data_IF_166781015137
#
_entry.id   IF_166781015137
#
_cell.length_a   1.000
_cell.length_b   1.000
_cell.length_c   1.000
_cell.angle_alpha   90.00
_cell.angle_beta   90.00
_cell.angle_gamma   90.00
#
_symmetry.space_group_name_H-M   'P 1'
#
loop_
_entity.id
_entity.type
_entity.pdbx_description
1 polymer ?
#
# COMPACT_ATOMS: atom_id res chain seq x y z
N UNK A 1 -30.52 24.24 50.20
CA UNK A 1 -29.59 23.89 48.98
C UNK A 1 -30.14 23.74 48.00
N UNK A 2 -31.21 24.33 46.50
CA UNK A 2 -32.40 23.61 46.20
C UNK A 2 -31.36 22.24 44.99
N UNK A 3 -31.81 20.95 44.72
CA UNK A 3 -31.74 20.41 43.66
C UNK A 3 -31.77 20.71 42.15
N UNK A 4 -30.96 20.63 41.38
CA UNK A 4 -31.53 21.06 40.11
C UNK A 4 -31.77 19.99 39.27
N UNK A 5 -33.18 19.78 39.01
CA UNK A 5 -33.54 18.72 37.94
C UNK A 5 -33.18 19.24 36.36
N UNK A 6 -32.20 18.91 36.22
CA UNK A 6 -31.92 18.77 34.55
C UNK A 6 -32.45 17.46 33.68
N UNK A 7 -33.45 18.12 33.02
CA UNK A 7 -34.38 17.27 32.12
C UNK A 7 -33.33 17.45 30.76
N UNK A 8 -33.70 15.94 30.27
CA UNK A 8 -33.01 15.87 28.88
C UNK A 8 -33.64 16.70 27.42
N UNK A 9 -33.27 17.32 26.98
CA UNK A 9 -33.78 18.61 25.54
C UNK A 9 -33.48 16.81 24.24
N UNK A 10 -34.42 16.18 24.46
CA UNK A 10 -34.65 15.57 22.93
C UNK A 10 -34.45 16.33 21.84
N UNK A 11 -33.31 16.92 21.14
CA UNK A 11 -33.32 17.34 19.96
C UNK A 11 -33.47 16.61 18.22
N UNK A 12 -34.35 16.36 18.22
CA UNK A 12 -35.17 15.86 17.26
C UNK A 12 -34.75 16.57 15.86
N UNK A 13 -33.83 16.55 14.99
CA UNK A 13 -33.55 17.89 13.85
C UNK A 13 -33.24 16.46 12.62
N UNK A 14 -33.56 15.79 11.66
CA UNK A 14 -32.99 16.04 10.02
C UNK A 14 -32.39 15.30 9.41
N UNK A 15 -32.17 13.95 9.47
CA UNK A 15 -31.58 13.28 8.38
C UNK A 15 -31.55 14.31 6.81
N UNK A 16 -30.38 14.64 6.61
CA UNK A 16 -30.16 15.42 5.02
C UNK A 16 -29.59 13.99 4.15
N UNK A 17 -31.16 13.53 3.33
CA UNK A 17 -30.66 12.21 2.21
C UNK A 17 -29.58 13.94 0.97
N UNK A 18 -28.51 13.22 0.78
CA UNK A 18 -28.04 13.12 -0.33
C UNK A 18 -27.52 11.96 -0.84
N UNK A 19 -28.15 11.80 -2.34
CA UNK A 19 -28.03 10.54 -3.50
C UNK A 19 -27.42 10.80 -4.10
N UNK A 20 -26.36 10.49 -5.03
CA UNK A 20 -25.21 10.62 -5.55
C UNK A 20 -25.71 11.17 -6.96
N UNK A 21 -25.26 12.05 -7.91
CA UNK A 21 -24.70 12.17 -9.09
C UNK A 21 -24.02 11.04 -9.74
N UNK A 22 -24.76 10.87 -10.93
CA UNK A 22 -23.81 9.79 -12.21
C UNK A 22 -22.95 11.41 -12.81
N UNK A 23 -21.34 11.07 -13.53
CA UNK A 23 -21.18 11.85 -14.44
C UNK A 23 -19.83 10.89 -15.30
N UNK A 24 -20.36 9.84 -16.23
CA UNK A 24 -19.87 9.42 -16.92
C UNK A 24 -19.12 10.12 -18.24
N UNK A 25 -17.84 10.30 -17.81
CA UNK A 25 -17.09 10.40 -19.39
C UNK A 25 -15.49 9.90 -19.44
N UNK A 26 -15.29 9.12 -20.33
CA UNK A 26 -15.23 9.00 -22.11
C UNK A 26 -14.19 9.12 -22.88
N UNK A 27 -13.30 8.35 -22.38
CA UNK A 27 -12.53 8.58 -24.06
C UNK A 27 -11.11 9.21 -24.08
N UNK A 28 -10.22 8.98 -24.02
CA UNK A 28 -8.83 8.72 -25.09
C UNK A 28 -7.84 8.16 -25.14
N UNK A 29 -7.75 7.43 -25.69
CA UNK A 29 -6.72 6.86 -26.34
C UNK A 29 -5.62 7.24 -27.34
N UNK A 30 -4.49 7.16 -26.45
CA UNK A 30 -2.99 7.55 -27.62
C UNK A 30 -1.91 7.12 -27.02
N UNK A 31 -2.01 5.69 -28.31
CA UNK A 31 -0.49 5.02 -28.88
C UNK A 31 0.58 5.94 -28.99
N UNK A 32 1.60 5.61 -28.39
CA UNK A 32 3.06 6.07 -29.07
C UNK A 32 3.66 4.69 -28.84
N UNK A 33 4.41 4.26 -30.03
CA UNK A 33 5.52 3.72 -30.56
C UNK A 33 6.47 4.53 -30.14
N UNK A 34 7.34 4.02 -29.93
CA UNK A 34 8.76 4.23 -30.80
C UNK A 34 9.88 3.28 -30.23
N UNK A 35 10.55 3.08 -31.73
CA UNK A 35 11.49 2.02 -31.91
C UNK A 35 12.82 2.38 -31.62
N UNK A 36 13.67 1.27 -30.81
CA UNK A 36 14.76 1.82 -31.44
C UNK A 36 15.72 0.82 -31.00
N UNK A 37 16.72 0.94 -31.95
CA UNK A 37 17.43 -0.25 -32.29
C UNK A 37 18.73 -0.21 -32.58
N UNK A 38 20.00 -1.19 -32.25
CA UNK A 38 21.31 -1.12 -32.72
C UNK A 38 22.20 -1.10 -31.26
N UNK A 39 23.02 -2.11 -30.87
CA UNK A 39 24.50 -2.51 -31.80
C UNK A 39 25.22 -2.20 -30.71
N UNK A 40 26.41 -3.26 -30.24
CA UNK A 40 27.74 -2.57 -29.69
C UNK A 40 28.44 -3.70 -29.11
N UNK A 41 28.95 -4.31 -29.76
CA UNK A 41 30.17 -5.25 -28.97
C UNK A 41 31.56 -4.39 -29.29
N UNK A 42 32.68 -4.44 -28.83
CA UNK A 42 33.78 -5.51 -29.47
C UNK A 42 34.63 -6.10 -27.74
N UNK A 43 34.97 -7.25 -27.99
CA UNK A 43 36.25 -7.89 -27.39
C UNK A 43 37.47 -7.85 -27.09
N UNK A 44 38.08 -8.18 -26.19
CA UNK A 44 39.59 -8.48 -26.05
C UNK A 44 39.95 -8.23 -24.11
N UNK A 45 40.24 -8.48 -23.71
CA UNK A 45 41.13 -10.18 -23.36
C UNK A 45 41.71 -10.51 -22.74
N UNK A 46 42.11 -11.32 -21.36
CA UNK A 46 42.64 -11.15 -20.08
C UNK A 46 42.76 -12.96 -19.14
N UNK A 47 43.83 -13.34 -19.54
CA UNK A 47 44.27 -14.72 -19.39
C UNK A 47 44.75 -15.11 -18.21
N UNK A 48 44.46 -16.31 -17.65
CA UNK A 48 45.17 -17.12 -17.08
C UNK A 48 44.87 -18.27 -15.53
N UNK A 49 44.89 -19.30 -15.82
CA UNK A 49 44.66 -20.62 -14.39
C UNK A 49 44.09 -21.69 -14.89
N UNK A 50 45.00 -22.64 -15.56
CA UNK A 50 45.04 -23.98 -15.03
C UNK A 50 44.28 -24.69 -13.59
N UNK A 51 43.95 -25.28 -13.44
CA UNK A 51 43.94 -26.57 -12.67
C UNK A 51 42.77 -27.89 -12.98
N UNK A 52 43.62 -29.11 -13.18
CA UNK A 52 42.75 -30.31 -13.85
C UNK A 52 41.80 -30.99 -12.24
N UNK A 53 40.68 -31.28 -12.39
CA UNK A 53 40.08 -31.98 -11.26
C UNK A 53 39.44 -33.01 -12.30
N UNK A 54 39.65 -34.34 -11.48
CA UNK A 54 39.06 -35.74 -11.82
C UNK A 54 37.67 -35.86 -11.38
N UNK A 55 37.34 -36.16 -12.61
CA UNK A 55 35.24 -36.55 -12.73
C UNK A 55 35.52 -38.08 -11.59
N UNK A 56 33.89 -37.92 -10.85
CA UNK A 56 33.26 -39.25 -10.67
C UNK A 56 32.52 -39.00 -11.89
N UNK A 57 32.19 -40.21 -12.51
CA UNK A 57 31.51 -41.36 -13.24
C UNK A 57 29.99 -41.44 -12.00
N UNK A 58 29.01 -40.82 -12.20
CA UNK A 58 28.15 -41.74 -11.59
C UNK A 58 26.64 -41.31 -13.18
N UNK A 59 26.28 -42.31 -13.26
CA UNK A 59 25.34 -43.27 -13.72
C UNK A 59 23.69 -42.02 -13.76
N UNK A 60 23.34 -41.44 -15.10
CA UNK A 60 22.07 -41.63 -15.47
C UNK A 60 20.74 -42.48 -14.60
N UNK A 61 20.16 -41.64 -13.31
CA UNK A 61 18.42 -41.73 -13.92
C UNK A 61 17.85 -40.49 -13.83
N UNK A 62 17.07 -40.86 -15.37
CA UNK A 62 15.94 -39.79 -15.59
C UNK A 62 15.19 -39.80 -14.25
N UNK A 63 15.19 -39.01 -13.54
CA UNK A 63 14.23 -38.35 -12.80
C UNK A 63 13.56 -37.07 -13.01
N UNK A 64 12.14 -37.12 -13.72
CA UNK A 64 11.95 -35.92 -14.63
C UNK A 64 12.17 -34.90 -14.18
N UNK A 65 12.79 -33.80 -14.90
CA UNK A 65 12.92 -32.63 -15.37
C UNK A 65 11.13 -32.76 -15.44
N UNK A 66 10.24 -32.78 -14.28
CA UNK A 66 9.36 -31.62 -14.18
C UNK A 66 10.02 -30.21 -14.45
N UNK A 67 9.76 -29.80 -15.96
CA UNK A 67 9.26 -28.50 -15.74
C UNK A 67 8.67 -28.51 -14.83
N UNK A 68 8.75 -27.23 -13.53
CA UNK A 68 7.85 -27.23 -12.87
C UNK A 68 7.27 -26.08 -13.81
N UNK A 69 5.96 -26.15 -14.02
CA UNK A 69 5.08 -25.38 -14.26
C UNK A 69 5.29 -24.31 -13.34
N UNK A 70 5.82 -23.03 -14.17
CA UNK A 70 5.86 -22.08 -13.41
C UNK A 70 4.45 -21.22 -13.08
N UNK A 71 3.87 -22.36 -11.86
CA UNK A 71 2.73 -22.17 -11.36
C UNK A 71 2.39 -20.53 -10.47
N UNK A 72 2.30 -19.86 -11.45
CA UNK A 72 1.61 -18.50 -11.20
C UNK A 72 0.65 -19.21 -9.94
N UNK A 73 0.86 -18.36 -9.06
CA UNK A 73 0.55 -19.05 -7.70
C UNK A 73 -0.94 -18.93 -7.84
N UNK A 74 -2.08 -19.59 -7.56
CA UNK A 74 -3.29 -19.19 -7.92
C UNK A 74 -3.68 -18.58 -7.02
N UNK A 75 -4.00 -16.61 -7.78
CA UNK A 75 -4.37 -15.80 -6.95
C UNK A 75 -5.87 -16.34 -5.56
N UNK A 76 -4.99 -16.26 -4.13
CA UNK A 76 -6.00 -16.91 -3.14
C UNK A 76 -6.84 -16.05 -3.10
N UNK A 77 -7.86 -16.07 -2.36
CA UNK A 77 -9.04 -14.74 -2.18
C UNK A 77 -8.86 -14.08 -0.77
N UNK A 78 -7.25 -14.31 -0.03
CA UNK A 78 -6.97 -13.29 0.46
C UNK A 78 -5.82 -12.62 -0.26
N UNK A 79 -5.35 -12.76 -1.21
CA UNK A 79 -4.18 -11.84 -1.93
C UNK A 79 -5.11 -10.99 -2.49
N UNK A 80 -6.51 -11.00 -3.20
CA UNK A 80 -7.57 -10.08 -3.30
C UNK A 80 -7.62 -8.93 -2.35
N UNK A 81 -7.49 -9.34 -1.07
CA UNK A 81 -7.93 -8.65 -0.25
C UNK A 81 -6.52 -7.34 0.50
N UNK A 82 -5.41 -8.35 0.17
CA UNK A 82 -4.19 -7.66 0.29
C UNK A 82 -3.71 -6.91 -0.45
N UNK A 83 -4.47 -7.17 -1.82
CA UNK A 83 -4.06 -6.17 -2.95
C UNK A 83 -4.93 -4.81 -2.57
N UNK A 84 -6.26 -4.80 -2.41
CA UNK A 84 -7.16 -4.11 -2.01
C UNK A 84 -6.52 -2.94 -0.43
N UNK A 85 -5.90 -3.94 0.26
CA UNK A 85 -4.79 -3.05 1.54
C UNK A 85 -4.03 -2.44 0.88
N UNK A 86 -3.28 -2.97 -0.07
CA UNK A 86 -1.89 -2.50 -0.17
C UNK A 86 -1.92 -1.15 -1.10
N UNK A 87 -2.78 -1.46 -1.79
CA UNK A 87 -3.43 0.01 -2.68
C UNK A 87 -3.99 1.14 -1.89
N UNK A 88 -4.74 1.30 -0.97
CA UNK A 88 -5.62 1.59 0.08
C UNK A 88 -3.91 2.23 0.79
N UNK A 89 -3.32 1.16 1.16
CA UNK A 89 -1.93 1.84 1.95
C UNK A 89 -0.59 2.79 1.01
N UNK A 90 -0.88 2.80 -0.54
CA UNK A 90 -0.41 3.25 -1.42
C UNK A 90 -0.65 4.51 -1.07
N UNK A 91 -1.73 4.69 -1.66
CA UNK A 91 -2.92 5.95 -1.14
C UNK A 91 -2.67 6.82 0.22
N UNK A 92 -2.91 6.33 1.18
CA UNK A 92 -2.68 6.98 2.60
C UNK A 92 -0.95 7.19 2.53
N UNK A 93 -0.27 6.67 2.13
CA UNK A 93 1.35 7.07 2.46
C UNK A 93 1.77 8.55 1.60
N UNK A 94 1.28 8.09 0.40
CA UNK A 94 0.97 9.72 -0.70
C UNK A 94 0.78 10.83 0.20
N UNK A 95 -0.52 10.63 0.63
CA UNK A 95 -1.33 11.90 1.67
C UNK A 95 -0.28 12.03 2.65
N UNK A 96 0.57 11.26 3.41
CA UNK A 96 1.30 11.39 4.24
C UNK A 96 2.61 11.78 4.32
N UNK A 97 3.06 11.60 3.14
CA UNK A 97 4.49 12.16 2.46
C UNK A 97 4.20 13.89 2.02
N UNK A 98 2.82 14.45 1.43
CA UNK A 98 2.60 15.21 1.12
C UNK A 98 2.23 16.39 2.15
N UNK A 99 1.27 15.98 3.35
CA UNK A 99 1.50 15.93 4.88
C UNK A 99 2.38 16.32 5.41
N UNK A 100 4.03 16.03 5.72
CA UNK A 100 5.13 16.06 5.79
C UNK A 100 6.00 16.76 5.25
N UNK A 101 5.85 16.88 4.17
CA UNK A 101 6.46 18.02 3.08
C UNK A 101 5.99 19.39 3.75
N UNK A 102 4.26 19.48 3.79
CA UNK A 102 3.66 20.46 3.76
C UNK A 102 3.81 21.37 5.34
N UNK A 103 3.97 20.22 6.33
CA UNK A 103 4.16 21.07 7.41
C UNK A 103 5.86 21.22 7.82
N UNK A 104 6.73 20.42 7.29
CA UNK A 104 7.84 20.95 7.30
C UNK A 104 7.96 22.68 6.04
N UNK A 105 7.35 22.96 5.70
CA UNK A 105 7.43 24.05 4.83
C UNK A 105 6.45 25.42 5.39
N UNK A 106 5.97 24.78 6.60
CA UNK A 106 4.89 25.74 7.16
C UNK A 106 3.76 26.54 6.51
N UNK A 107 3.39 25.91 5.13
CA UNK A 107 2.24 26.64 4.87
C UNK A 107 1.03 26.26 5.32
N UNK A 108 -0.35 27.21 4.13
CA UNK A 108 -1.41 27.09 4.98
C UNK A 108 -2.12 26.15 4.63
N UNK A 109 -1.82 25.22 3.63
CA UNK A 109 -1.96 23.76 3.09
C UNK A 109 -1.87 22.72 4.16
N UNK A 110 -0.56 22.87 5.10
CA UNK A 110 -0.24 21.59 6.23
C UNK A 110 -1.21 21.21 6.92
N UNK A 111 -2.29 22.09 7.50
CA UNK A 111 -3.44 21.32 8.30
C UNK A 111 -4.57 20.73 7.94
N UNK A 112 -5.01 20.71 6.17
CA UNK A 112 -5.57 20.37 5.56
C UNK A 112 -5.34 18.63 5.36
N UNK A 113 -3.64 18.94 4.57
CA UNK A 113 -3.09 17.50 4.11
C UNK A 113 -2.59 16.69 5.59
N UNK A 114 -2.61 16.97 6.80
CA UNK A 114 -2.82 16.34 7.88
C UNK A 114 -3.83 15.51 8.10
N UNK A 115 -5.20 16.41 7.92
CA UNK A 115 -6.20 15.93 8.03
C UNK A 115 -6.67 15.09 7.16
N UNK A 116 -6.19 15.14 5.49
CA UNK A 116 -6.17 14.08 4.90
C UNK A 116 -5.84 12.87 4.84
N UNK A 117 -4.42 12.90 5.21
CA UNK A 117 -3.04 11.38 5.84
C UNK A 117 -4.12 11.24 7.00
N UNK A 118 -4.76 11.61 8.12
CA UNK A 118 -5.43 10.93 9.28
C UNK A 118 -6.75 10.09 8.20
N UNK A 119 -7.28 10.72 7.62
CA UNK A 119 -8.74 9.94 7.17
C UNK A 119 -8.32 8.70 6.15
N UNK A 120 -7.71 9.06 5.18
CA UNK A 120 -6.55 7.79 4.64
C UNK A 120 -6.41 6.61 5.21
N UNK A 121 -5.61 7.08 6.41
CA UNK A 121 -5.57 6.37 6.98
C UNK A 121 -6.21 5.68 8.29
N UNK A 122 -7.35 6.22 8.40
CA UNK A 122 -8.34 5.47 9.32
C UNK A 122 -9.60 4.38 8.20
N UNK A 123 -9.57 5.22 6.89
CA UNK A 123 -9.95 4.26 6.26
C UNK A 123 -9.14 2.94 5.92
N UNK A 124 -7.78 2.71 5.77
CA UNK A 124 -7.10 1.55 6.01
C UNK A 124 -7.46 0.48 7.48
N UNK A 125 -7.59 1.94 8.36
CA UNK A 125 -7.91 0.55 9.76
C UNK A 125 -8.75 -0.20 9.46
N UNK A 126 -10.08 0.99 8.75
CA UNK A 126 -11.24 0.12 8.97
C UNK A 126 -11.06 -1.31 8.24
N UNK A 127 -10.44 -1.12 6.54
CA UNK A 127 -10.62 -1.98 5.55
C UNK A 127 -10.34 -3.49 6.52
N UNK A 128 -8.43 -2.72 7.37
CA UNK A 128 -7.98 -3.81 7.79
C UNK A 128 -8.83 -4.33 8.52
N UNK A 129 -9.21 -4.06 9.58
CA UNK A 129 -9.94 -4.38 11.10
C UNK A 129 -10.98 -5.19 10.21
N UNK A 130 -11.82 -5.04 9.50
CA UNK A 130 -13.06 -6.09 8.74
C UNK A 130 -11.78 -7.14 8.27
N UNK A 131 -10.72 -7.06 7.81
CA UNK A 131 -10.49 -8.12 6.76
C UNK A 131 -9.62 -9.18 7.83
N UNK A 132 -8.78 -8.20 8.87
CA UNK A 132 -8.56 -9.50 10.14
C UNK A 132 -9.79 -10.36 10.56
N UNK A 133 -10.90 -10.01 10.55
CA UNK A 133 -12.37 -10.47 11.78
C UNK A 133 -12.31 -11.75 10.00
N UNK A 134 -12.40 -11.87 9.01
CA UNK A 134 -12.43 -12.75 8.03
C UNK A 134 -11.63 -14.07 8.06
N UNK A 135 -11.80 -15.16 7.21
CA UNK A 135 -11.06 -16.18 7.12
C UNK A 135 -9.96 -16.10 7.07
N UNK A 136 -8.83 -14.94 6.33
CA UNK A 136 -7.58 -14.97 6.28
C UNK A 136 -7.10 -13.69 7.33
N UNK A 137 -7.60 -14.13 7.98
CA UNK A 137 -7.13 -12.50 8.72
C UNK A 137 -5.64 -12.68 9.34
N UNK A 138 -5.47 -13.79 9.83
CA UNK A 138 -3.91 -14.06 10.28
C UNK A 138 -2.79 -13.62 8.86
N UNK A 139 -2.94 -14.42 8.01
CA UNK A 139 -2.36 -14.26 6.90
C UNK A 139 -1.85 -13.14 6.51
N UNK A 140 -3.22 -11.93 6.53
CA UNK A 140 -3.50 -10.29 6.08
C UNK A 140 -2.38 -9.80 7.07
N UNK A 141 -3.00 -10.25 8.31
CA UNK A 141 -2.21 -9.39 9.81
C UNK A 141 -0.81 -9.67 9.56
N UNK A 142 -0.24 -10.87 8.77
CA UNK A 142 1.47 -11.50 8.78
C UNK A 142 1.99 -10.10 7.97
N UNK A 143 1.32 -10.13 6.77
CA UNK A 143 1.28 -9.26 4.76
C UNK A 143 1.16 -7.60 5.75
N UNK A 144 0.50 -7.12 6.26
CA UNK A 144 -0.10 -5.66 6.56
C UNK A 144 0.06 -5.25 7.77
N UNK A 145 -0.10 -6.23 8.41
CA UNK A 145 0.32 -5.34 9.68
C UNK A 145 0.87 -4.44 10.44
N UNK A 146 2.33 -4.75 10.31
CA UNK A 146 3.63 -4.18 9.65
C UNK A 146 3.41 -3.01 9.71
N UNK A 147 2.66 -2.83 8.32
CA UNK A 147 2.90 -1.38 7.73
C UNK A 147 1.78 -0.66 7.93
N UNK A 148 0.84 -1.01 8.27
CA UNK A 148 -0.62 -0.14 9.19
C UNK A 148 0.13 0.38 10.40
N UNK A 149 1.44 -0.09 10.80
CA UNK A 149 1.76 -0.26 12.78
C UNK A 149 2.27 1.15 12.33
N UNK A 150 3.32 1.27 11.33
CA UNK A 150 3.91 2.32 10.52
C UNK A 150 3.95 3.25 10.02
N UNK A 151 2.85 3.76 9.31
CA UNK A 151 1.80 4.77 9.34
C UNK A 151 1.38 5.19 10.08
N UNK A 152 0.66 4.50 11.35
CA UNK A 152 0.11 5.27 12.52
C UNK A 152 0.93 6.00 13.41
N UNK A 153 1.99 5.35 13.52
CA UNK A 153 2.79 6.21 14.07
C UNK A 153 3.27 7.16 13.23
N UNK A 154 4.11 6.86 12.14
CA UNK A 154 4.56 8.03 11.13
C UNK A 154 3.58 9.39 11.11
N UNK A 155 1.95 9.24 11.56
CA UNK A 155 0.94 10.08 11.67
C UNK A 155 0.67 10.64 12.42
N UNK A 156 0.87 10.01 13.73
CA UNK A 156 0.82 10.50 14.73
C UNK A 156 2.37 10.94 15.09
N UNK A 157 3.42 11.00 15.07
CA UNK A 157 4.36 12.00 14.88
C UNK A 157 4.77 13.15 14.35
N UNK A 158 3.46 13.20 13.27
CA UNK A 158 3.62 14.62 12.21
C UNK A 158 2.44 15.72 13.27
N UNK A 159 1.32 14.89 13.56
CA UNK A 159 0.31 15.61 14.58
C UNK A 159 1.31 16.03 16.08
N UNK A 160 2.08 15.55 16.57
CA UNK A 160 2.77 15.86 17.36
C UNK A 160 3.71 16.89 17.34
N UNK A 161 4.18 17.19 15.97
CA UNK A 161 4.96 17.96 15.55
C UNK A 161 4.34 18.88 15.45
N UNK A 162 2.93 18.84 14.59
CA UNK A 162 2.20 20.52 13.83
C UNK A 162 1.33 21.15 15.86
N UNK A 163 1.41 20.08 16.44
CA UNK A 163 0.90 20.97 17.32
C UNK A 163 2.24 21.72 18.48
N UNK A 164 3.84 21.25 17.95
CA UNK A 164 4.86 21.90 18.80
C UNK A 164 5.18 23.33 18.39
N UNK A 165 4.96 23.17 16.39
CA UNK A 165 4.96 24.19 15.72
C UNK A 165 3.76 25.15 15.94
N UNK A 166 2.31 24.92 16.86
CA UNK A 166 1.89 26.33 16.97
C UNK A 166 1.82 27.39 18.21
#
# INVERSE_FOLDING_TARGET
>A
MPSLRIQPRTCDSLIRKISPGSATRGFCTSKVLLAGRQTGAPLVGGAKGLQRIPAPARRTLLCGFRAERREYATATPADAIIEDLTEQYGVARDEFEIASEETDKHSVYAADDRAAAVEELQKLKVMYSQAIEGEHGEEIKRRVGQRVRELEQGVAALEERALEDH
#
